data_IF_490525362921
#
_entry.id   IF_490525362921
#
_cell.length_a   1.000
_cell.length_b   1.000
_cell.length_c   1.000
_cell.angle_alpha   90.00
_cell.angle_beta   90.00
_cell.angle_gamma   90.00
#
_symmetry.space_group_name_H-M   'P 1'
#
loop_
_entity.id
_entity.type
_entity.pdbx_description
1 polymer ?
#
# COMPACT_ATOMS: atom_id res chain seq x y z
N UNK A 1 -11.40 -66.57 0.14
CA UNK A 1 -11.19 -65.14 -0.36
C UNK A 1 -11.84 -64.15 -0.12
N UNK A 2 -12.95 -64.56 1.10
CA UNK A 2 -13.81 -63.26 1.89
C UNK A 2 -13.12 -63.11 3.28
N UNK A 3 -12.22 -64.09 4.03
CA UNK A 3 -11.11 -64.07 4.88
C UNK A 3 -10.04 -63.04 5.20
N UNK A 4 -9.68 -63.36 3.57
CA UNK A 4 -8.35 -62.68 3.07
C UNK A 4 -8.49 -60.97 2.84
N UNK A 5 -9.66 -60.37 2.20
CA UNK A 5 -9.78 -59.21 2.22
C UNK A 5 -10.60 -58.48 3.56
N UNK A 6 -11.11 -59.48 4.70
CA UNK A 6 -10.87 -58.65 5.83
C UNK A 6 -10.06 -58.82 6.73
N UNK A 7 -8.88 -59.57 6.36
CA UNK A 7 -7.47 -59.21 7.14
C UNK A 7 -6.71 -58.08 6.54
N UNK A 8 -6.87 -58.11 5.35
CA UNK A 8 -5.96 -56.85 4.34
C UNK A 8 -6.86 -55.24 4.96
N UNK A 9 -8.02 -55.45 5.14
CA UNK A 9 -8.91 -54.12 5.79
C UNK A 9 -8.70 -53.73 6.78
N UNK A 10 -8.84 -54.83 7.78
CA UNK A 10 -8.33 -54.94 9.53
C UNK A 10 -6.98 -54.20 9.54
N UNK A 11 -6.14 -54.53 8.65
CA UNK A 11 -4.56 -54.35 8.80
C UNK A 11 -4.22 -52.79 8.22
N UNK A 12 -5.37 -52.01 6.94
CA UNK A 12 -4.97 -50.76 6.25
C UNK A 12 -5.97 -49.92 7.50
N UNK A 13 -6.85 -50.22 8.25
CA UNK A 13 -7.77 -49.46 9.74
C UNK A 13 -6.79 -49.37 10.30
N UNK A 14 -6.17 -50.55 10.66
CA UNK A 14 -5.05 -50.44 12.19
C UNK A 14 -3.48 -49.73 11.38
N UNK A 15 -3.24 -49.76 10.27
CA UNK A 15 -1.98 -48.99 9.58
C UNK A 15 -2.37 -47.33 9.55
N UNK A 16 -3.88 -46.84 9.42
CA UNK A 16 -4.24 -45.51 9.17
C UNK A 16 -4.63 -44.79 10.56
N UNK A 17 -4.48 -45.78 11.82
CA UNK A 17 -4.99 -44.98 13.15
C UNK A 17 -3.32 -45.12 13.73
N UNK A 18 -2.17 -45.31 13.00
CA UNK A 18 -1.06 -44.71 13.16
C UNK A 18 -0.49 -43.91 12.20
N UNK A 19 -1.11 -42.80 12.28
CA UNK A 19 0.15 -41.92 12.15
C UNK A 19 0.58 -41.17 13.07
N UNK A 20 1.96 -41.05 12.78
CA UNK A 20 2.21 -39.81 14.33
C UNK A 20 2.31 -38.53 14.25
N UNK A 21 1.17 -38.33 15.42
CA UNK A 21 0.79 -37.22 15.86
C UNK A 21 2.08 -36.16 15.35
N UNK A 22 1.83 -35.20 14.51
CA UNK A 22 2.56 -34.75 14.47
C UNK A 22 2.66 -33.48 15.16
N UNK A 23 3.34 -33.61 15.89
CA UNK A 23 3.99 -32.71 17.24
C UNK A 23 3.94 -31.53 16.40
N UNK A 24 2.89 -30.68 16.47
CA UNK A 24 3.12 -29.38 16.18
C UNK A 24 3.67 -28.87 17.27
N UNK A 25 4.93 -27.83 16.32
CA UNK A 25 5.57 -27.51 17.36
C UNK A 25 5.09 -26.20 18.84
N UNK A 26 4.90 -27.24 19.44
CA UNK A 26 4.65 -26.22 20.97
C UNK A 26 5.65 -24.96 20.64
N UNK A 27 5.41 -23.69 20.67
CA UNK A 27 5.97 -22.76 20.29
C UNK A 27 6.15 -22.37 21.90
N UNK A 28 7.49 -22.88 22.50
CA UNK A 28 7.85 -22.74 23.91
C UNK A 28 7.54 -21.22 24.40
N UNK A 29 7.57 -19.55 23.17
CA UNK A 29 7.78 -18.69 23.61
C UNK A 29 6.29 -17.94 24.15
N UNK A 30 6.27 -17.44 25.11
CA UNK A 30 5.19 -17.45 25.56
C UNK A 30 4.39 -15.85 24.34
N UNK A 31 3.29 -16.30 24.08
CA UNK A 31 2.23 -15.19 22.92
C UNK A 31 2.08 -14.21 23.12
N UNK A 32 1.67 -13.32 22.23
CA UNK A 32 1.78 -12.17 22.21
C UNK A 32 0.15 -11.51 23.48
N UNK A 33 -0.33 -12.18 23.49
CA UNK A 33 -1.87 -12.18 24.44
C UNK A 33 -1.53 -13.10 26.01
N UNK A 34 -0.58 -13.97 25.81
CA UNK A 34 -0.06 -14.22 27.67
C UNK A 34 0.93 -13.17 27.87
N UNK A 35 1.20 -12.47 27.52
CA UNK A 35 2.44 -11.65 27.89
C UNK A 35 1.99 -10.25 28.44
N UNK A 36 0.06 -9.94 28.15
CA UNK A 36 -0.31 -8.71 28.46
C UNK A 36 -0.49 -8.34 30.17
N UNK A 37 -0.47 -9.06 30.39
CA UNK A 37 -0.10 -8.64 32.34
C UNK A 37 1.38 -8.55 32.72
N UNK A 38 2.80 -8.99 31.78
CA UNK A 38 3.94 -8.77 32.09
C UNK A 38 4.48 -7.45 31.53
N UNK A 39 4.17 -6.75 32.95
CA UNK A 39 4.85 -5.20 33.07
C UNK A 39 5.82 -5.38 32.42
N UNK A 40 6.97 -5.90 32.83
CA UNK A 40 8.30 -5.73 32.54
C UNK A 40 8.47 -5.92 30.75
N UNK A 41 8.17 -6.57 30.22
CA UNK A 41 8.32 -7.51 28.97
C UNK A 41 8.14 -5.97 28.14
N UNK A 42 6.11 -5.30 28.65
CA UNK A 42 6.03 -3.82 27.44
C UNK A 42 6.93 -2.85 27.66
N UNK A 43 7.45 -3.03 29.74
CA UNK A 43 8.28 -1.66 29.96
C UNK A 43 9.46 -1.90 29.04
N UNK A 44 10.23 -3.01 28.92
CA UNK A 44 11.36 -3.61 27.63
C UNK A 44 10.96 -3.21 26.11
N UNK A 45 9.71 -3.43 25.54
CA UNK A 45 8.90 -2.95 24.65
C UNK A 45 9.00 -1.51 24.13
N UNK A 46 8.80 -0.71 25.23
CA UNK A 46 8.41 0.50 25.14
C UNK A 46 10.15 1.15 25.49
N UNK A 47 10.91 0.74 25.73
CA UNK A 47 12.09 1.22 26.59
C UNK A 47 12.89 2.16 25.56
N UNK A 48 13.38 3.35 25.62
CA UNK A 48 13.61 4.12 25.06
C UNK A 48 15.52 3.40 24.17
N UNK A 49 15.90 2.91 24.78
CA UNK A 49 17.52 1.97 24.29
C UNK A 49 17.01 1.03 23.43
N UNK A 50 15.94 0.42 23.33
CA UNK A 50 15.39 -1.03 22.11
C UNK A 50 14.80 0.17 20.91
N UNK A 51 14.11 1.22 21.14
CA UNK A 51 13.61 2.38 20.19
C UNK A 51 15.10 2.74 19.57
N UNK A 52 15.96 3.14 20.18
CA UNK A 52 16.83 3.50 19.39
C UNK A 52 17.62 2.65 18.88
N UNK A 53 17.82 1.53 19.24
CA UNK A 53 18.42 0.11 18.67
C UNK A 53 17.99 -0.23 17.39
N UNK A 54 16.78 -0.37 17.28
CA UNK A 54 15.64 -0.51 15.98
C UNK A 54 16.06 0.45 15.14
N UNK A 55 15.65 1.41 15.51
CA UNK A 55 15.72 3.33 14.61
C UNK A 55 17.59 2.62 13.80
N UNK A 56 18.64 2.58 14.65
CA UNK A 56 20.02 2.68 14.19
C UNK A 56 19.89 1.71 13.54
N UNK A 57 19.29 -0.12 13.59
CA UNK A 57 19.45 -1.11 12.45
C UNK A 57 18.70 -0.68 11.37
N UNK A 58 17.22 0.14 11.32
CA UNK A 58 16.89 0.82 10.29
C UNK A 58 17.54 1.51 9.33
N UNK A 59 17.98 2.46 9.87
CA UNK A 59 18.82 3.26 8.99
C UNK A 59 19.86 2.45 8.30
N UNK A 60 20.38 1.95 9.29
CA UNK A 60 21.55 0.77 8.46
C UNK A 60 20.80 0.12 7.22
N UNK A 61 19.47 -0.81 7.78
CA UNK A 61 18.85 -1.36 6.41
C UNK A 61 18.82 -0.27 5.29
N UNK A 62 18.26 1.26 5.51
CA UNK A 62 17.94 2.06 4.50
C UNK A 62 19.42 2.58 3.79
N UNK A 63 20.14 2.98 4.52
CA UNK A 63 21.62 3.24 4.03
C UNK A 63 22.30 1.92 2.98
N UNK A 64 22.52 0.76 3.63
CA UNK A 64 23.00 -0.52 2.83
C UNK A 64 21.86 -0.88 1.59
N UNK A 65 20.98 -0.03 0.95
CA UNK A 65 19.91 -0.29 0.09
C UNK A 65 20.21 1.24 -1.12
N UNK A 66 20.17 -0.19 -2.43
CA UNK A 66 20.96 1.14 -3.43
C UNK A 66 20.76 2.70 -4.02
N UNK A 67 21.07 3.65 -3.92
CA UNK A 67 20.69 4.13 -4.30
C UNK A 67 19.44 4.62 -6.01
N UNK A 68 18.40 5.19 -5.98
CA UNK A 68 18.07 5.20 -7.53
C UNK A 68 18.69 5.93 -8.74
N UNK A 69 18.41 5.07 -9.80
CA UNK A 69 19.23 5.01 -10.48
C UNK A 69 18.94 6.37 -11.58
N UNK A 70 19.65 6.98 -12.15
CA UNK A 70 19.37 8.50 -13.22
C UNK A 70 18.58 8.38 -14.49
N UNK A 71 18.55 7.02 -14.90
CA UNK A 71 17.14 6.79 -15.56
C UNK A 71 15.52 7.04 -14.96
N UNK A 72 15.57 6.74 -14.05
CA UNK A 72 14.27 6.57 -12.96
C UNK A 72 13.88 7.82 -12.33
N UNK A 73 15.63 8.64 -11.76
CA UNK A 73 15.60 10.43 -11.72
C UNK A 73 14.61 10.90 -13.06
N UNK A 74 15.49 11.01 -14.12
CA UNK A 74 15.14 11.43 -15.33
C UNK A 74 13.54 11.21 -15.92
N UNK A 75 13.12 10.28 -15.43
CA UNK A 75 11.75 10.03 -15.22
C UNK A 75 10.58 10.53 -14.58
N UNK A 76 10.99 10.21 -13.42
CA UNK A 76 10.13 10.66 -12.34
C UNK A 76 10.19 12.19 -12.02
N UNK A 77 11.51 12.97 -11.71
CA UNK A 77 11.59 13.90 -11.40
C UNK A 77 10.81 14.92 -11.93
N UNK A 78 10.18 15.67 -13.34
CA UNK A 78 9.84 16.31 -14.06
C UNK A 78 8.10 15.97 -13.34
N UNK A 79 7.58 15.11 -12.99
CA UNK A 79 6.13 14.87 -12.38
C UNK A 79 6.03 14.75 -11.48
N UNK A 80 6.54 14.55 -10.05
CA UNK A 80 6.87 15.03 -8.55
C UNK A 80 7.27 15.93 -8.02
N UNK A 81 7.95 16.54 -8.85
CA UNK A 81 8.54 18.26 -8.38
C UNK A 81 7.93 18.54 -7.65
N UNK A 82 7.13 19.41 -7.71
CA UNK A 82 6.21 20.02 -6.95
C UNK A 82 6.15 19.20 -5.31
N UNK A 83 5.89 18.07 -5.21
CA UNK A 83 5.63 17.50 -4.12
C UNK A 83 6.83 17.22 -3.62
N UNK A 84 8.20 17.12 -4.19
CA UNK A 84 9.58 16.81 -3.82
C UNK A 84 9.90 18.37 -3.40
N UNK A 85 9.53 19.64 -3.82
CA UNK A 85 10.02 20.78 -3.96
C UNK A 85 8.86 21.13 -2.12
N UNK A 86 7.85 20.71 -1.86
CA UNK A 86 7.59 21.10 -0.78
C UNK A 86 7.63 20.59 0.52
N UNK A 87 8.09 19.17 0.38
CA UNK A 87 8.43 18.61 1.65
C UNK A 87 10.34 18.67 1.85
N UNK A 88 11.26 19.56 0.59
CA UNK A 88 12.21 19.36 0.32
C UNK A 88 13.45 18.31 0.07
N UNK A 89 12.68 17.49 -0.23
CA UNK A 89 13.09 16.18 -0.73
C UNK A 89 14.02 16.24 -2.08
N UNK A 90 14.88 15.37 -2.03
CA UNK A 90 16.06 15.20 -2.91
C UNK A 90 16.09 14.20 -3.66
N UNK A 91 15.35 13.99 -4.83
CA UNK A 91 15.19 12.01 -5.46
C UNK A 91 16.49 11.68 -5.47
N UNK A 92 17.42 12.32 -5.47
CA UNK A 92 18.77 11.79 -5.61
C UNK A 92 19.28 10.87 -4.33
N UNK A 93 18.29 11.11 -3.55
CA UNK A 93 19.01 10.24 -2.26
C UNK A 93 17.57 9.29 -2.11
N UNK A 94 16.80 9.41 -2.92
CA UNK A 94 16.33 7.58 -2.87
C UNK A 94 16.24 7.01 -2.83
N UNK A 95 16.22 5.61 -2.08
CA UNK A 95 16.42 4.36 -2.18
C UNK A 95 15.32 3.35 -2.95
N UNK A 96 15.71 2.58 -3.14
CA UNK A 96 14.86 1.30 -4.17
C UNK A 96 14.75 0.36 -2.94
N UNK A 97 13.27 -0.02 -2.45
CA UNK A 97 13.08 -0.46 -1.38
C UNK A 97 12.82 -1.92 -1.84
N UNK A 98 12.06 -2.11 -2.85
CA UNK A 98 11.39 -2.82 -3.59
C UNK A 98 11.30 -2.99 -5.27
N UNK A 99 11.47 -4.28 -6.24
CA UNK A 99 11.57 -4.06 -7.21
C UNK A 99 10.67 -5.48 -7.93
N UNK A 100 9.46 -5.40 -7.74
CA UNK A 100 8.73 -6.25 -8.38
C UNK A 100 7.90 -6.58 -9.79
N UNK A 101 7.45 -7.78 -10.03
CA UNK A 101 6.57 -8.08 -11.28
C UNK A 101 5.28 -8.42 -11.01
N UNK A 102 4.92 -6.96 -11.38
CA UNK A 102 2.96 -6.61 -11.28
C UNK A 102 2.30 -6.92 -12.38
N UNK A 103 1.38 -7.35 -12.41
CA UNK A 103 0.31 -7.41 -13.81
C UNK A 103 -0.67 -7.47 -13.66
N UNK A 104 -0.75 -6.05 -14.42
CA UNK A 104 -1.83 -4.77 -14.24
C UNK A 104 -2.56 -5.54 -15.12
N UNK A 105 -2.61 -5.93 -16.25
CA UNK A 105 -3.09 -5.56 -17.57
C UNK A 105 -3.91 -7.08 -17.91
N UNK A 106 -4.02 -7.60 -16.91
CA UNK A 106 -4.34 -9.37 -16.96
C UNK A 106 -5.46 -9.61 -15.88
N UNK A 107 -6.57 -10.42 -16.06
CA UNK A 107 -7.48 -10.81 -15.38
C UNK A 107 -6.83 -12.02 -14.03
N UNK A 108 -6.93 -11.73 -12.51
CA UNK A 108 -5.83 -13.06 -12.15
C UNK A 108 -5.99 -14.54 -12.51
N UNK A 109 -5.21 -15.07 -12.21
CA UNK A 109 -4.82 -16.59 -12.16
C UNK A 109 -5.87 -16.93 -10.82
N UNK A 110 -6.96 -18.36 -10.54
CA UNK A 110 -7.72 -18.49 -9.80
C UNK A 110 -6.74 -18.98 -8.69
N UNK A 111 -5.24 -18.88 -8.62
CA UNK A 111 -4.52 -19.67 -7.71
C UNK A 111 -3.68 -18.67 -6.74
N UNK A 112 -4.06 -16.48 -7.48
CA UNK A 112 -3.63 -15.42 -6.66
C UNK A 112 -4.08 -15.11 -5.99
N UNK A 113 -4.11 -15.08 -4.89
CA UNK A 113 -4.36 -13.72 -4.26
C UNK A 113 -4.69 -12.27 -3.69
N UNK A 114 -4.58 -12.34 -5.15
CA UNK A 114 -4.91 -10.40 -5.00
C UNK A 114 -6.44 -10.30 -5.07
N UNK A 115 -6.17 -9.28 -4.14
CA UNK A 115 -7.45 -8.04 -3.94
C UNK A 115 -7.94 -7.92 -5.15
N UNK A 116 -8.88 -8.39 -6.15
CA UNK A 116 -9.74 -7.98 -7.33
C UNK A 116 -11.15 -8.48 -7.19
N UNK A 117 -11.47 -7.12 -7.00
CA UNK A 117 -13.13 -7.11 -7.20
C UNK A 117 -13.98 -6.99 -8.32
N UNK A 118 -14.83 -7.02 -8.47
CA UNK A 118 -15.93 -7.03 -9.93
C UNK A 118 -15.78 -5.39 -9.90
N UNK A 119 -15.74 -5.26 -11.25
CA UNK A 119 -15.51 -3.76 -11.80
C UNK A 119 -17.09 -2.35 -11.50
N UNK A 120 -18.37 -3.64 -11.49
CA UNK A 120 -19.53 -3.00 -10.82
C UNK A 120 -19.36 -2.50 -9.36
N UNK A 121 -18.52 -3.26 -8.35
CA UNK A 121 -18.13 -2.35 -7.13
C UNK A 121 -17.93 -1.00 -7.20
N UNK A 122 -17.35 -0.22 -8.30
CA UNK A 122 -17.16 1.21 -8.79
C UNK A 122 -17.58 1.73 -9.49
N UNK A 123 -19.03 0.94 -10.32
CA UNK A 123 -19.44 1.24 -10.95
C UNK A 123 -20.65 2.94 -10.29
N UNK A 124 -21.31 2.52 -9.13
CA UNK A 124 -21.96 3.42 -8.23
C UNK A 124 -21.09 4.87 -7.93
N UNK A 125 -19.74 4.80 -7.90
CA UNK A 125 -18.85 6.11 -7.71
C UNK A 125 -19.03 6.76 -9.19
N UNK A 126 -18.69 6.11 -10.28
CA UNK A 126 -18.68 6.72 -11.40
C UNK A 126 -19.72 7.50 -12.02
N UNK A 127 -20.92 6.95 -11.14
CA UNK A 127 -22.14 7.63 -11.46
C UNK A 127 -22.24 9.25 -10.80
N UNK A 128 -21.62 9.12 -9.77
CA UNK A 128 -21.05 10.17 -8.97
C UNK A 128 -20.15 11.73 -9.63
N UNK A 129 -20.60 12.57 -10.39
CA UNK A 129 -19.95 13.32 -11.24
C UNK A 129 -18.74 14.24 -10.17
N UNK A 130 -19.17 14.75 -9.21
CA UNK A 130 -18.48 14.88 -7.62
C UNK A 130 -16.70 14.02 -8.04
N UNK A 131 -17.51 13.00 -7.29
CA UNK A 131 -16.46 11.85 -6.70
C UNK A 131 -15.31 11.83 -8.57
N UNK A 132 -16.14 11.27 -9.58
CA UNK A 132 -15.48 11.43 -10.31
C UNK A 132 -14.46 11.94 -10.54
N UNK A 133 -14.50 13.51 -10.91
CA UNK A 133 -13.83 14.93 -10.90
C UNK A 133 -12.94 14.82 -10.07
N UNK A 134 -13.46 14.54 -8.73
CA UNK A 134 -11.98 15.13 -7.56
C UNK A 134 -11.19 13.46 -7.03
N UNK A 135 -11.50 12.39 -6.80
CA UNK A 135 -11.26 11.24 -6.08
C UNK A 135 -10.43 10.42 -6.82
N UNK A 136 -10.69 10.80 -8.72
CA UNK A 136 -10.26 9.29 -9.37
C UNK A 136 -9.07 10.21 -10.26
N UNK A 137 -8.08 9.78 -9.91
CA UNK A 137 -6.58 9.96 -10.82
C UNK A 137 -6.28 9.27 -12.05
N UNK A 138 -7.31 9.87 -13.35
CA UNK A 138 -7.38 9.45 -14.54
C UNK A 138 -6.03 8.98 -15.21
N UNK A 139 -5.58 8.22 -16.00
CA UNK A 139 -4.91 8.32 -17.49
C UNK A 139 -5.29 9.29 -17.99
N UNK A 140 -4.46 10.10 -18.78
CA UNK A 140 -4.85 10.99 -19.97
C UNK A 140 -6.04 10.68 -21.10
N UNK A 141 -6.26 9.06 -21.86
CA UNK A 141 -7.27 8.91 -22.65
C UNK A 141 -8.56 7.85 -21.63
N UNK A 142 -8.62 8.43 -20.46
CA UNK A 142 -9.25 8.13 -19.19
C UNK A 142 -9.85 6.99 -19.46
N UNK A 143 -9.06 5.69 -19.72
CA UNK A 143 -9.47 4.49 -19.89
C UNK A 143 -9.15 3.68 -18.57
N UNK A 144 -8.22 4.07 -17.71
CA UNK A 144 -7.93 4.14 -16.68
C UNK A 144 -7.90 4.89 -15.78
N UNK A 145 -8.17 4.43 -14.39
CA UNK A 145 -7.68 5.51 -13.28
C UNK A 145 -6.80 4.61 -11.87
N UNK A 146 -6.66 5.55 -11.23
CA UNK A 146 -6.33 5.25 -9.53
C UNK A 146 -7.65 5.28 -9.01
N UNK A 147 -7.82 4.90 -7.53
CA UNK A 147 -8.48 5.42 -6.95
C UNK A 147 -7.47 4.98 -5.17
N UNK A 148 -7.66 5.55 -4.55
CA UNK A 148 -7.22 5.53 -3.06
C UNK A 148 -8.13 4.80 -2.25
N UNK A 149 -9.53 3.87 -2.97
CA UNK A 149 -10.43 3.64 -1.72
C UNK A 149 -11.27 5.00 -0.93
N UNK A 150 -10.91 6.18 -1.19
CA UNK A 150 -11.61 7.26 -0.37
C UNK A 150 -13.05 7.60 -0.81
N UNK A 151 -13.47 7.94 0.41
CA UNK A 151 -15.20 8.83 0.62
C UNK A 151 -14.15 10.06 0.04
N UNK A 152 -14.10 10.60 -0.77
CA UNK A 152 -14.79 12.29 -0.68
C UNK A 152 -16.10 12.35 -0.31
N UNK A 153 -15.86 13.51 0.45
CA UNK A 153 -17.34 13.98 1.42
C UNK A 153 -18.02 15.41 0.32
N UNK A 154 -18.55 15.59 0.07
CA UNK A 154 -19.12 16.79 -0.52
C UNK A 154 -20.52 17.48 0.76
N UNK A 155 -20.25 18.37 1.16
CA UNK A 155 -21.62 18.96 2.09
C UNK A 155 -21.42 20.45 2.23
N UNK A 156 -22.45 20.96 1.67
CA UNK A 156 -22.34 22.18 1.91
C UNK A 156 -21.42 23.55 1.52
N UNK A 157 -20.86 23.07 -0.18
CA UNK A 157 -19.42 23.63 -0.64
C UNK A 157 -18.38 23.07 0.34
N UNK A 158 -18.29 22.38 1.48
CA UNK A 158 -16.67 21.35 1.88
C UNK A 158 -16.72 20.19 1.21
N UNK A 159 -15.40 20.44 0.79
CA UNK A 159 -14.78 19.43 0.45
C UNK A 159 -13.77 18.84 1.42
N UNK A 160 -13.82 17.43 1.62
CA UNK A 160 -13.51 16.83 2.94
C UNK A 160 -13.27 15.40 2.02
N UNK A 161 -11.46 15.13 1.89
CA UNK A 161 -11.60 13.85 2.02
C UNK A 161 -11.08 12.89 3.15
N UNK A 162 -12.09 12.04 3.09
CA UNK A 162 -12.05 10.65 3.95
C UNK A 162 -11.31 9.64 3.53
N UNK A 163 -10.57 9.05 4.75
CA UNK A 163 -9.66 8.45 5.18
C UNK A 163 -9.95 7.06 5.67
N UNK A 164 -10.54 5.81 5.71
CA UNK A 164 -10.32 4.90 5.95
C UNK A 164 -9.42 3.95 6.88
N UNK A 165 -9.43 3.29 7.79
CA UNK A 165 -8.10 2.39 8.18
C UNK A 165 -7.52 1.33 7.20
N UNK A 166 -8.51 0.73 6.68
CA UNK A 166 -8.03 -0.04 5.71
C UNK A 166 -7.28 0.32 4.49
N UNK A 167 -6.96 1.79 4.25
CA UNK A 167 -6.26 1.87 2.95
C UNK A 167 -6.34 1.41 1.86
N UNK A 168 -7.08 0.52 1.15
CA UNK A 168 -6.66 0.06 -0.59
C UNK A 168 -6.25 1.06 -1.45
N UNK A 169 -4.96 0.80 -2.15
CA UNK A 169 -5.02 1.57 -3.39
C UNK A 169 -5.18 0.98 -4.52
N UNK A 170 -6.31 1.51 -5.19
CA UNK A 170 -6.58 0.53 -6.57
C UNK A 170 -6.61 1.02 -7.63
N UNK A 171 -6.02 -0.01 -8.66
CA UNK A 171 -6.22 0.39 -10.24
C UNK A 171 -7.19 -0.14 -10.71
N UNK A 172 -8.13 0.67 -11.39
CA UNK A 172 -9.25 0.23 -12.36
C UNK A 172 -8.55 0.39 -14.10
N UNK A 173 -9.16 -0.41 -14.75
CA UNK A 173 -9.24 -0.68 -16.31
C UNK A 173 -10.43 -0.64 -16.58
N UNK A 174 -11.77 0.21 -16.80
CA UNK A 174 -12.73 0.43 -17.48
C UNK A 174 -12.85 -0.95 -18.13
N UNK A 175 -11.88 -0.55 -19.88
CA UNK A 175 -12.16 -1.68 -21.32
C UNK A 175 -12.00 -2.89 -20.74
N UNK A 176 -11.45 -3.36 -19.82
CA UNK A 176 -10.92 -4.67 -19.76
C UNK A 176 -12.01 -5.16 -18.37
N UNK A 177 -12.54 -4.18 -17.61
CA UNK A 177 -13.45 -4.70 -16.70
C UNK A 177 -12.69 -4.85 -15.49
N UNK A 178 -11.64 -4.48 -15.01
CA UNK A 178 -10.60 -4.87 -13.88
C UNK A 178 -10.28 -3.92 -12.40
N UNK A 179 -10.43 -4.41 -11.41
CA UNK A 179 -10.24 -3.74 -10.44
C UNK A 179 -9.14 -4.26 -9.89
N UNK A 180 -8.07 -4.17 -9.18
CA UNK A 180 -6.84 -4.59 -9.16
C UNK A 180 -6.44 -3.82 -7.54
N UNK A 181 -6.57 -4.27 -6.43
CA UNK A 181 -5.66 -3.52 -5.47
C UNK A 181 -4.02 -3.41 -5.31
N UNK A 182 -3.49 -2.28 -5.68
CA UNK A 182 -2.29 -2.16 -5.63
C UNK A 182 -1.03 -2.14 -4.65
N UNK A 183 -1.90 -1.60 -3.92
CA UNK A 183 -1.03 -1.35 -2.39
C UNK A 183 -1.90 -1.16 -1.65
N UNK A 184 -1.92 -1.93 -0.29
CA UNK A 184 -2.59 -1.52 1.33
C UNK A 184 -1.41 -0.76 2.41
N UNK A 185 -2.32 0.43 2.33
CA UNK A 185 -1.49 1.63 3.21
C UNK A 185 -2.13 1.31 4.79
N UNK A 186 -1.12 0.57 5.45
CA UNK A 186 -1.42 0.56 7.33
C UNK A 186 -1.59 1.96 7.76
N UNK A 187 -2.31 1.97 8.76
CA UNK A 187 -2.82 2.74 9.62
C UNK A 187 -1.58 4.18 9.71
N UNK A 188 -0.29 4.25 9.50
CA UNK A 188 0.98 5.01 9.32
C UNK A 188 1.16 5.36 8.14
N UNK A 189 0.76 4.90 7.47
CA UNK A 189 1.19 5.11 5.56
C UNK A 189 0.17 6.02 5.25
N UNK A 190 0.24 6.29 3.88
CA UNK A 190 -0.69 7.22 3.29
C UNK A 190 -0.08 7.65 2.08
N UNK A 191 -0.74 7.39 0.44
CA UNK A 191 -1.10 7.82 -0.30
C UNK A 191 -1.24 9.22 -0.48
N UNK A 192 -0.49 10.35 -1.24
CA UNK A 192 -0.98 11.84 -1.02
C UNK A 192 -1.40 12.13 -2.56
N UNK A 193 -0.75 12.13 -4.11
CA UNK A 193 -1.22 12.22 -5.40
C UNK A 193 -0.48 11.01 -6.16
N UNK A 194 -1.31 10.78 -7.27
CA UNK A 194 -0.90 10.28 -8.26
C UNK A 194 -0.68 11.13 -9.78
N UNK A 195 0.42 10.85 -10.25
CA UNK A 195 1.18 11.43 -11.52
C UNK A 195 0.71 10.24 -12.50
N UNK A 196 0.05 10.69 -13.66
CA UNK A 196 0.37 9.88 -14.95
C UNK A 196 1.71 10.67 -15.76
N UNK A 197 2.10 9.35 -16.22
CA UNK A 197 3.67 9.78 -16.94
C UNK A 197 2.76 9.72 -18.16
N UNK A 198 2.43 8.71 -18.48
CA UNK A 198 1.56 8.55 -20.02
C UNK A 198 0.21 7.39 -19.84
N UNK A 199 -0.06 7.02 -20.78
CA UNK A 199 -1.20 6.05 -20.36
C UNK A 199 -1.28 4.17 -19.65
N UNK A 200 0.09 4.30 -19.60
CA UNK A 200 0.53 3.05 -19.22
C UNK A 200 1.71 2.92 -17.77
N UNK A 201 1.95 4.26 -17.74
CA UNK A 201 3.22 4.81 -16.40
C UNK A 201 2.17 5.14 -15.80
N UNK A 202 2.38 5.38 -14.20
CA UNK A 202 1.96 6.13 -13.39
C UNK A 202 2.83 5.96 -12.29
N UNK A 203 3.08 6.82 -11.50
CA UNK A 203 3.94 7.53 -9.70
C UNK A 203 3.00 7.61 -8.84
N UNK A 204 3.01 6.82 -8.24
CA UNK A 204 2.62 7.72 -6.64
C UNK A 204 3.14 7.78 -5.90
N UNK A 205 3.02 9.50 -4.61
CA UNK A 205 3.44 9.44 -4.13
C UNK A 205 3.04 9.27 -2.69
N UNK A 206 3.75 9.47 -1.46
CA UNK A 206 3.38 9.17 -0.46
C UNK A 206 4.19 9.27 0.95
N UNK A 207 3.45 8.77 2.10
CA UNK A 207 4.70 8.77 3.55
C UNK A 207 4.25 7.77 4.23
N UNK A 208 4.96 7.32 5.29
CA UNK A 208 4.75 6.49 6.27
C UNK A 208 5.26 7.38 7.57
N UNK A 209 4.49 7.16 9.08
CA UNK A 209 4.77 8.13 9.74
C UNK A 209 5.93 7.44 11.03
N UNK A 210 5.80 6.08 11.39
CA UNK A 210 6.33 4.93 12.02
C UNK A 210 6.72 4.21 11.37
N UNK A 211 7.78 4.25 10.88
CA UNK A 211 8.95 5.39 10.98
C UNK A 211 8.82 6.13 10.21
N UNK A 212 8.91 7.15 9.73
CA UNK A 212 9.14 8.67 9.00
C UNK A 212 9.89 8.52 8.00
N UNK A 213 9.08 8.25 6.95
CA UNK A 213 9.54 7.82 5.25
C UNK A 213 8.55 8.48 4.50
N UNK A 214 8.93 9.37 3.61
CA UNK A 214 8.57 9.67 1.92
C UNK A 214 8.93 8.10 0.51
N UNK A 215 7.45 7.98 0.61
CA UNK A 215 7.61 7.03 -0.56
C UNK A 215 7.08 7.20 -1.94
N UNK A 216 7.75 6.56 -3.22
CA UNK A 216 7.48 6.74 -4.31
C UNK A 216 7.23 5.38 -4.84
N UNK A 217 6.01 5.40 -5.37
CA UNK A 217 5.36 4.26 -6.34
C UNK A 217 5.63 3.80 -7.23
N UNK A 218 6.29 3.50 -7.76
CA UNK A 218 6.18 3.50 -9.59
C UNK A 218 5.84 2.42 -10.18
N UNK A 219 4.71 2.66 -11.54
CA UNK A 219 4.16 1.61 -11.88
C UNK A 219 4.72 1.39 -13.82
N UNK A 220 5.11 0.39 -14.41
CA UNK A 220 5.14 -0.06 -15.49
C UNK A 220 4.20 -0.98 -16.08
N UNK A 221 2.35 -0.40 -16.70
CA UNK A 221 1.65 -1.61 -16.73
C UNK A 221 2.18 -2.70 -18.05
N UNK A 222 2.85 -1.97 -18.75
CA UNK A 222 3.12 -2.76 -20.09
C UNK A 222 4.20 -3.60 -20.07
N UNK A 223 4.98 -3.36 -19.08
CA UNK A 223 6.39 -3.69 -18.62
C UNK A 223 6.09 -5.06 -17.28
N UNK A 224 4.97 -4.55 -16.78
CA UNK A 224 4.16 -5.39 -15.75
C UNK A 224 5.40 -5.19 -14.86
N UNK A 225 5.70 -4.26 -14.48
CA UNK A 225 7.04 -3.43 -13.77
C UNK A 225 6.41 -2.35 -12.75
N UNK A 226 6.84 -2.68 -11.43
CA UNK A 226 6.68 -2.06 -9.92
C UNK A 226 7.94 -1.90 -9.68
N UNK A 227 8.53 -0.11 -9.09
CA UNK A 227 9.34 0.10 -8.23
C UNK A 227 9.15 0.74 -7.43
N UNK A 228 9.59 0.32 -5.83
CA UNK A 228 8.94 1.08 -4.35
C UNK A 228 10.44 1.61 -4.29
N UNK A 229 10.23 3.14 -3.90
CA UNK A 229 11.68 3.79 -3.44
C UNK A 229 10.89 4.64 -1.73
N UNK A 230 12.34 5.02 -0.94
CA UNK A 230 12.14 5.13 -0.12
C UNK A 230 12.94 6.58 0.27
N UNK A 231 12.87 7.53 0.39
CA UNK A 231 13.42 8.71 1.30
C UNK A 231 13.62 9.11 2.78
N UNK A 232 14.41 9.66 2.96
CA UNK A 232 14.11 9.94 4.73
C UNK A 232 14.09 11.41 4.45
N UNK A 233 12.72 11.66 5.30
CA UNK A 233 12.51 13.21 5.07
C UNK A 233 13.31 13.66 6.40
N UNK A 234 13.56 15.39 5.74
CA UNK A 234 14.50 16.11 7.00
C UNK A 234 14.42 16.46 7.95
N UNK A 235 12.61 16.40 8.53
CA UNK A 235 12.17 16.31 10.09
C UNK A 235 11.12 15.56 9.68
N UNK A 236 10.70 14.89 10.85
CA UNK A 236 9.58 13.83 11.44
C UNK A 236 7.99 14.34 10.73
N UNK A 237 7.74 13.56 9.75
CA UNK A 237 6.36 13.80 9.00
C UNK A 237 5.47 14.10 9.07
N UNK A 238 4.56 14.03 10.77
CA UNK A 238 4.00 14.34 11.65
C UNK A 238 3.70 15.94 11.93
N UNK A 239 5.25 16.65 11.72
CA UNK A 239 5.32 18.07 11.77
C UNK A 239 4.88 18.34 10.38
N UNK A 240 4.71 18.18 9.39
CA UNK A 240 4.91 18.54 8.34
C UNK A 240 3.75 19.43 8.13
N UNK A 241 3.43 20.70 7.06
CA UNK A 241 1.66 20.82 6.38
C UNK A 241 1.77 19.71 5.27
N UNK A 242 0.38 19.44 5.27
CA UNK A 242 0.06 18.60 4.48
C UNK A 242 -0.12 19.17 2.80
N UNK A 243 0.52 18.36 1.83
CA UNK A 243 0.98 18.47 0.37
C UNK A 243 -0.54 19.07 0.15
N UNK A 244 -0.89 19.91 -0.62
CA UNK A 244 -1.83 19.79 -1.70
C UNK A 244 -1.90 19.30 -2.60
N UNK A 245 -2.65 18.10 -2.34
CA UNK A 245 -3.15 16.95 -3.78
C UNK A 245 -3.44 17.52 -4.62
N UNK A 246 -3.89 16.78 -6.10
CA UNK A 246 -4.34 17.18 -6.82
C UNK A 246 -5.75 17.63 -6.46
N UNK A 247 -6.78 16.18 -5.57
CA UNK A 247 -8.13 16.69 -5.17
C UNK A 247 -8.22 17.92 -4.56
N UNK A 248 -7.46 18.18 -3.66
CA UNK A 248 -6.99 19.60 -2.71
C UNK A 248 -7.24 20.89 -3.59
N UNK A 249 -6.39 20.63 -5.01
CA UNK A 249 -5.95 21.90 -5.31
C UNK A 249 -6.85 21.65 -6.70
N UNK A 250 -8.06 21.05 -7.30
CA UNK A 250 -9.00 21.16 -8.04
C UNK A 250 -10.33 21.57 -7.41
N UNK A 251 -10.46 21.24 -5.93
CA UNK A 251 -11.43 21.62 -4.87
C UNK A 251 -11.12 23.27 -4.30
N UNK A 252 -10.01 23.84 -4.11
CA UNK A 252 -9.89 25.38 -4.69
C UNK A 252 -9.76 26.06 -5.67
N UNK A 253 -9.72 25.56 -6.57
CA UNK A 253 -9.96 26.02 -8.26
C UNK A 253 -11.50 26.79 -8.39
N UNK A 254 -12.00 25.21 -7.96
CA UNK A 254 -13.57 25.27 -8.01
C UNK A 254 -14.65 26.01 -6.81
N UNK A 255 -13.45 27.40 -6.01
CA UNK A 255 -14.08 27.92 -5.03
C UNK A 255 -14.33 26.66 -3.58
N UNK A 256 -14.33 26.19 -3.54
CA UNK A 256 -14.73 24.68 -2.75
C UNK A 256 -14.09 24.98 -0.97
N UNK A 257 -14.61 25.06 0.09
CA UNK A 257 -13.66 25.25 1.55
C UNK A 257 -13.24 24.05 1.74
N UNK A 258 -11.68 23.73 2.10
CA UNK A 258 -11.14 22.51 2.09
C UNK A 258 -11.22 22.13 4.07
N UNK A 259 -12.24 21.42 4.58
CA UNK A 259 -12.32 20.92 5.72
C UNK A 259 -11.19 20.72 6.05
N UNK A 260 -9.99 21.32 7.36
CA UNK A 260 -9.36 20.02 7.98
C UNK A 260 -9.65 18.79 7.50
N UNK A 261 -9.39 17.77 7.22
CA UNK A 261 -9.30 17.00 8.22
C UNK A 261 -8.23 16.90 9.70
N UNK A 262 -9.11 17.04 10.68
CA UNK A 262 -9.18 16.85 11.44
C UNK A 262 -8.02 15.76 12.19
N UNK A 263 -7.04 16.11 12.29
CA UNK A 263 -5.53 15.54 13.10
C UNK A 263 -5.77 15.60 14.42
#
# INVERSE_FOLDING_TARGET
MKKLLSFILLLLVLLSSCRPAREVPVNEEPTLFSRLGDREYWRKQYSEALWKKREAERLQDFYEKPLIDEQDIALLQPFIKQWLDFYHLDLRQARIIDSDTIHLDRKPDKEIVSYIGEYDLCSHWEKNEDYNYYCFFYAPNKARYINYGYDCSFDNGKFELLRDVEQPVVFVDKKKKLLIQILYLGVSSAAQDVFWIDNDRFVIVGYNNYPDRALIWYFDIKKSLAKDYEILPPIPLDSFPYYPSTPIQKAKAAGLTISRLNQ
#
